data_IF_490660859557
#
_entry.id   IF_490660859557
#
_cell.length_a   1.000
_cell.length_b   1.000
_cell.length_c   1.000
_cell.angle_alpha   90.00
_cell.angle_beta   90.00
_cell.angle_gamma   90.00
#
_symmetry.space_group_name_H-M   'P 1'
#
loop_
_entity.id
_entity.type
_entity.pdbx_description
1 polymer ?
#
# COMPACT_ATOMS: atom_id res chain seq x y z
N UNK A 1 14.85 -9.77 10.87
CA UNK A 1 15.12 -8.41 11.19
C UNK A 1 16.13 -8.10 12.58
N UNK A 2 16.78 -7.67 12.43
CA UNK A 2 18.12 -7.30 13.56
C UNK A 2 17.33 -6.50 14.22
N UNK A 3 18.28 -6.49 15.91
CA UNK A 3 17.42 -5.75 16.39
C UNK A 3 17.76 -3.94 16.26
N UNK A 4 19.10 -3.69 15.17
CA UNK A 4 19.23 -2.43 14.85
C UNK A 4 17.96 -2.53 13.81
N UNK A 5 17.17 -3.06 13.54
CA UNK A 5 16.34 -2.52 12.07
C UNK A 5 14.78 -2.14 13.24
N UNK A 6 14.75 -2.83 14.03
CA UNK A 6 14.17 -1.98 15.33
C UNK A 6 14.30 -0.99 16.06
N UNK A 7 15.62 -0.41 15.92
CA UNK A 7 15.89 1.16 16.40
C UNK A 7 15.49 2.08 15.42
N UNK A 8 15.21 2.18 13.91
CA UNK A 8 14.95 3.23 12.70
C UNK A 8 13.16 3.16 13.63
N UNK A 9 12.71 2.67 14.40
CA UNK A 9 11.00 2.56 14.51
C UNK A 9 10.98 3.26 16.15
N UNK A 10 9.78 4.28 16.29
CA UNK A 10 9.16 4.65 17.36
C UNK A 10 7.70 3.72 17.14
N UNK A 11 7.65 2.93 18.32
CA UNK A 11 6.75 2.05 18.84
C UNK A 11 5.73 3.22 19.70
N UNK A 12 4.35 3.47 19.47
CA UNK A 12 3.57 4.01 20.33
C UNK A 12 2.73 3.17 20.99
N UNK A 13 1.78 3.68 22.33
CA UNK A 13 1.64 3.00 23.14
C UNK A 13 0.12 2.07 22.35
N UNK A 14 0.43 0.83 22.76
CA UNK A 14 -0.68 -0.62 22.49
C UNK A 14 -1.84 0.49 22.52
N UNK A 15 -3.14 0.14 21.88
CA UNK A 15 -4.39 0.08 22.21
C UNK A 15 -5.22 -0.84 21.60
N UNK A 16 -5.84 -0.95 22.94
CA UNK A 16 -7.12 -2.28 23.10
C UNK A 16 -9.11 -1.87 22.67
N UNK A 17 -9.67 -2.08 21.55
CA UNK A 17 -11.06 -2.21 21.59
C UNK A 17 -11.63 -3.35 21.48
N UNK A 18 -12.62 -3.18 22.29
CA UNK A 18 -13.40 -4.19 22.88
C UNK A 18 -13.02 -5.17 23.98
N UNK A 19 -11.32 -5.01 24.13
CA UNK A 19 -10.30 -6.09 24.55
C UNK A 19 -10.36 -7.45 24.23
N UNK A 20 -10.22 -7.42 22.95
CA UNK A 20 -10.19 -8.06 22.03
C UNK A 20 -9.14 -7.95 21.00
N UNK A 21 -9.35 -6.61 20.62
CA UNK A 21 -8.05 -5.99 19.06
C UNK A 21 -7.67 -5.40 19.81
N UNK A 22 -5.87 -5.85 19.31
CA UNK A 22 -5.02 -5.72 19.57
C UNK A 22 -4.29 -4.63 18.53
N UNK A 23 -4.21 -3.30 19.07
CA UNK A 23 -3.58 -1.85 18.19
C UNK A 23 -2.07 -1.61 17.89
N UNK A 24 -1.09 -2.09 17.20
CA UNK A 24 0.09 -1.08 17.32
C UNK A 24 0.67 -0.34 16.31
N UNK A 25 0.49 0.80 16.67
CA UNK A 25 1.23 2.09 16.00
C UNK A 25 2.93 2.03 15.65
N UNK A 26 3.52 2.25 14.54
CA UNK A 26 4.90 2.55 14.65
C UNK A 26 5.36 3.57 13.90
N UNK A 27 6.40 4.75 13.85
CA UNK A 27 6.42 5.64 12.99
C UNK A 27 7.97 5.36 12.74
N UNK A 28 8.73 5.46 11.80
CA UNK A 28 9.75 5.59 10.99
C UNK A 28 10.47 7.19 11.78
N UNK A 29 11.55 7.02 12.05
CA UNK A 29 12.59 8.43 12.85
C UNK A 29 13.22 8.53 11.16
N UNK A 30 13.25 8.02 10.29
CA UNK A 30 14.19 8.45 9.05
C UNK A 30 13.44 9.07 8.40
N UNK A 31 12.01 8.60 8.05
CA UNK A 31 11.51 8.73 6.72
C UNK A 31 10.01 9.36 7.51
N UNK A 32 9.71 9.29 8.17
CA UNK A 32 8.21 9.53 9.04
C UNK A 32 6.91 8.54 8.48
N UNK A 33 7.78 7.66 7.85
CA UNK A 33 6.19 6.71 7.23
C UNK A 33 5.61 6.28 8.77
N UNK A 34 4.35 6.16 8.52
CA UNK A 34 3.34 5.32 9.95
C UNK A 34 3.15 4.25 9.39
N UNK A 35 2.74 3.36 10.65
CA UNK A 35 2.61 1.75 9.63
C UNK A 35 1.92 1.33 11.39
N UNK A 36 0.51 0.70 10.98
CA UNK A 36 -0.35 -0.13 12.46
C UNK A 36 -0.54 -1.22 12.00
N UNK A 37 -0.55 -1.79 12.84
CA UNK A 37 -0.80 -3.53 12.62
C UNK A 37 -2.22 -3.58 13.85
N UNK A 38 -3.08 -4.23 13.12
CA UNK A 38 -4.30 -4.29 13.88
C UNK A 38 -4.45 -5.87 13.49
N UNK A 39 -4.37 -6.59 14.81
CA UNK A 39 -4.33 -7.72 15.18
C UNK A 39 -5.46 -8.41 16.04
N UNK A 40 -6.74 -9.35 14.69
CA UNK A 40 -7.52 -9.51 14.79
C UNK A 40 -7.63 -11.31 14.61
N UNK A 41 -8.79 -11.89 15.21
CA UNK A 41 -8.77 -13.40 15.08
C UNK A 41 -9.56 -13.71 13.68
N UNK A 42 -9.22 -13.01 12.79
CA UNK A 42 -10.48 -13.36 11.63
C UNK A 42 -8.99 -13.83 10.21
N UNK A 43 -9.35 -14.75 9.50
CA UNK A 43 -8.50 -15.67 8.90
C UNK A 43 -7.87 -14.85 7.56
N UNK A 44 -8.47 -13.84 7.19
CA UNK A 44 -8.17 -12.72 6.07
C UNK A 44 -7.06 -11.50 6.63
N UNK A 45 -5.63 -11.67 5.97
CA UNK A 45 -4.96 -10.42 6.14
C UNK A 45 -5.20 -9.54 5.38
N UNK A 46 -5.44 -8.12 5.72
CA UNK A 46 -5.79 -6.93 4.54
C UNK A 46 -4.10 -6.05 4.84
N UNK A 47 -3.97 -5.59 4.04
CA UNK A 47 -2.79 -4.73 3.97
C UNK A 47 -3.54 -3.71 2.78
N UNK A 48 -3.00 -2.17 3.84
CA UNK A 48 -3.66 -0.96 3.04
C UNK A 48 -2.55 0.25 2.99
N UNK A 49 -2.32 0.74 2.09
CA UNK A 49 -1.15 1.22 1.85
C UNK A 49 -1.71 2.64 1.44
N UNK A 50 -1.64 3.91 2.27
CA UNK A 50 -2.43 5.35 2.15
C UNK A 50 -1.20 6.35 1.66
N UNK A 51 -1.52 6.80 0.73
CA UNK A 51 -0.94 8.11 0.35
C UNK A 51 -1.51 9.56 0.41
N UNK A 52 -1.11 10.36 0.88
CA UNK A 52 -1.64 11.70 1.42
C UNK A 52 -1.79 12.23 -0.60
N UNK A 53 -2.54 12.24 -1.18
CA UNK A 53 -2.45 12.79 -2.36
C UNK A 53 -3.70 13.91 -2.39
N UNK A 54 -3.56 14.97 -3.26
CA UNK A 54 -4.63 16.43 -3.78
C UNK A 54 -5.28 15.51 -5.20
N UNK A 55 -6.09 15.39 -4.87
CA UNK A 55 -7.27 14.66 -6.25
C UNK A 55 -7.91 15.96 -6.54
N UNK A 56 -8.62 16.98 -5.84
CA UNK A 56 -9.10 18.19 -6.11
C UNK A 56 -8.06 19.23 -5.66
N UNK A 57 -7.64 20.37 -6.34
CA UNK A 57 -7.58 21.28 -6.30
C UNK A 57 -8.61 22.17 -6.84
N UNK A 58 -9.33 23.35 -5.75
CA UNK A 58 -10.32 24.14 -6.03
C UNK A 58 -9.30 25.28 -6.96
N UNK A 59 -8.48 25.36 -7.69
CA UNK A 59 -7.40 26.40 -8.12
C UNK A 59 -7.34 25.88 -9.97
N UNK A 60 -8.00 27.10 -9.95
CA UNK A 60 -8.26 27.01 -11.72
C UNK A 60 -6.97 26.78 -12.60
N UNK A 61 -5.80 26.98 -11.95
CA UNK A 61 -4.46 27.06 -12.63
C UNK A 61 -4.46 25.49 -13.34
N UNK A 62 -4.51 24.81 -12.07
CA UNK A 62 -4.42 23.18 -12.49
C UNK A 62 -4.97 22.14 -13.36
N UNK A 63 -4.78 22.06 -14.64
CA UNK A 63 -4.89 21.21 -15.62
C UNK A 63 -5.15 19.90 -15.50
N UNK A 64 -4.48 19.39 -14.40
CA UNK A 64 -3.86 18.20 -14.41
C UNK A 64 -5.06 17.49 -13.11
N UNK A 65 -5.99 17.75 -12.92
CA UNK A 65 -7.33 17.17 -12.27
C UNK A 65 -7.45 15.85 -12.56
N UNK A 66 -6.74 14.72 -11.49
CA UNK A 66 -7.52 13.47 -11.76
C UNK A 66 -6.17 12.54 -11.58
N UNK A 67 -4.63 13.26 -12.08
CA UNK A 67 -3.12 12.67 -11.87
C UNK A 67 -3.28 11.48 -11.04
N UNK A 68 -3.47 11.62 -9.67
CA UNK A 68 -3.64 11.15 -8.54
C UNK A 68 -4.36 9.37 -9.26
N UNK A 69 -4.97 9.75 -9.70
CA UNK A 69 -6.15 8.69 -10.05
C UNK A 69 -5.84 8.05 -11.78
N UNK A 70 -4.94 8.55 -12.45
CA UNK A 70 -4.36 8.19 -13.09
C UNK A 70 -3.29 7.28 -13.12
N UNK A 71 -2.47 7.39 -11.73
CA UNK A 71 -0.99 7.03 -11.28
C UNK A 71 -1.72 5.90 -10.50
N UNK A 72 -2.85 5.79 -9.80
CA UNK A 72 -3.30 4.49 -9.09
C UNK A 72 -3.28 3.66 -10.83
N UNK A 73 -4.11 3.52 -11.56
CA UNK A 73 -4.33 2.60 -12.50
C UNK A 73 -2.99 2.41 -13.26
N UNK A 74 -1.99 3.29 -13.29
CA UNK A 74 -0.64 2.95 -13.96
C UNK A 74 0.69 2.01 -12.95
N UNK A 75 0.27 2.45 -11.80
CA UNK A 75 0.86 1.49 -11.13
C UNK A 75 0.66 -0.43 -11.41
N UNK A 76 -0.07 -0.61 -11.53
CA UNK A 76 -0.34 -2.14 -11.62
C UNK A 76 0.01 -2.66 -13.12
N UNK A 77 0.26 -1.48 -13.87
CA UNK A 77 1.40 -2.33 -15.01
C UNK A 77 3.02 -2.68 -15.27
N UNK A 78 3.48 -2.29 -13.86
CA UNK A 78 4.64 -3.08 -13.69
C UNK A 78 5.44 -2.12 -12.33
N UNK A 79 6.59 -2.53 -11.97
CA UNK A 79 7.61 -1.35 -11.12
C UNK A 79 9.07 -1.98 -11.91
N UNK A 80 9.93 -1.09 -11.43
CA UNK A 80 11.52 -1.46 -11.83
C UNK A 80 11.84 -3.21 -11.27
N UNK A 81 11.67 -3.75 -10.36
CA UNK A 81 11.91 -5.00 -9.95
C UNK A 81 11.18 -6.31 -11.09
N UNK A 82 9.33 -5.55 -11.73
CA UNK A 82 8.87 -6.62 -12.17
C UNK A 82 7.79 -5.75 -12.93
N UNK A 83 9.12 -5.82 -14.12
CA UNK A 83 8.78 -4.76 -15.72
C UNK A 83 7.63 -5.10 -15.83
N UNK A 84 6.42 -6.25 -15.28
CA UNK A 84 5.91 -6.98 -16.75
C UNK A 84 4.29 -6.79 -16.39
N UNK A 85 3.47 -6.04 -17.00
CA UNK A 85 2.14 -6.00 -17.03
C UNK A 85 1.62 -6.86 -16.40
N UNK A 86 0.50 -7.15 -15.20
CA UNK A 86 -0.20 -7.98 -14.98
C UNK A 86 0.43 -8.88 -13.78
N UNK A 87 1.97 -8.50 -13.38
CA UNK A 87 2.71 -9.65 -13.00
C UNK A 87 1.83 -9.54 -11.39
N UNK A 88 1.32 -8.43 -11.05
CA UNK A 88 0.75 -8.44 -9.51
C UNK A 88 -0.07 -9.06 -9.62
N UNK A 89 -0.82 -9.37 -10.40
CA UNK A 89 -2.49 -10.00 -10.40
C UNK A 89 -2.09 -11.26 -10.35
N UNK A 90 -1.30 -12.07 -10.96
CA UNK A 90 -0.90 -13.15 -11.67
C UNK A 90 -0.51 -13.59 -9.84
N UNK A 91 0.71 -12.64 -9.25
CA UNK A 91 1.50 -13.21 -7.70
C UNK A 91 0.40 -13.21 -6.61
N UNK A 92 -0.60 -12.09 -6.65
CA UNK A 92 -1.41 -12.32 -6.15
C UNK A 92 -2.81 -13.47 -6.09
N UNK A 93 -2.91 -13.81 -7.29
CA UNK A 93 -3.77 -15.15 -7.43
C UNK A 93 -2.87 -16.49 -6.74
N UNK A 94 -1.93 -16.41 -7.10
CA UNK A 94 -0.89 -17.38 -6.35
C UNK A 94 -1.07 -17.34 -4.78
N UNK A 95 -1.01 -16.18 -4.31
CA UNK A 95 -1.03 -15.82 -2.72
C UNK A 95 -2.30 -16.30 -1.91
N UNK A 96 -3.13 -16.55 -3.10
CA UNK A 96 -4.68 -16.91 -2.65
C UNK A 96 -5.37 -15.28 -2.16
N UNK A 97 -4.83 -14.16 -2.97
CA UNK A 97 -5.27 -12.91 -2.57
C UNK A 97 -6.95 -13.05 -3.43
N UNK A 98 -7.74 -12.14 -2.76
CA UNK A 98 -8.83 -11.60 -3.39
C UNK A 98 -8.51 -10.77 -4.65
N UNK A 99 -7.61 -10.44 -5.35
CA UNK A 99 -6.96 -9.36 -5.89
C UNK A 99 -6.36 -8.03 -5.33
N UNK A 100 -5.61 -7.47 -6.33
CA UNK A 100 -5.41 -5.93 -5.78
C UNK A 100 -6.68 -4.69 -6.05
N UNK A 101 -6.49 -3.95 -5.05
CA UNK A 101 -7.34 -3.15 -5.09
C UNK A 101 -7.08 -1.85 -4.94
N UNK A 102 -7.75 -0.07 -5.25
CA UNK A 102 -7.02 0.86 -5.45
C UNK A 102 -8.25 1.72 -5.50
N UNK A 103 -7.88 3.09 -4.47
CA UNK A 103 -9.18 3.85 -4.48
C UNK A 103 -8.66 5.26 -4.37
N UNK A 104 -8.97 6.25 -4.89
CA UNK A 104 -8.83 8.01 -5.10
C UNK A 104 -9.34 8.49 -4.68
N UNK A 105 -9.83 9.09 -3.11
CA UNK A 105 -10.52 10.14 -2.81
C UNK A 105 -9.99 11.61 -3.02
N UNK A 106 -10.16 12.36 -1.99
CA UNK A 106 -10.26 13.67 -2.76
C UNK A 106 -8.85 14.41 -1.70
N UNK A 107 -8.48 13.87 -1.46
CA UNK A 107 -7.02 13.36 -0.09
C UNK A 107 -6.43 12.84 -0.38
N UNK A 108 -6.39 11.63 -0.15
CA UNK A 108 -5.75 10.22 -0.44
C UNK A 108 -6.21 9.23 -1.56
N UNK A 109 -4.91 8.56 -1.91
CA UNK A 109 -5.23 7.68 -2.63
C UNK A 109 -4.45 6.05 -1.58
N UNK A 110 -5.51 5.35 -1.96
CA UNK A 110 -5.69 3.92 -1.33
C UNK A 110 -5.38 2.88 -1.61
N UNK A 111 -4.13 1.94 -1.63
CA UNK A 111 -3.89 0.81 -2.70
C UNK A 111 -3.79 -0.18 -1.13
N UNK A 112 -4.76 -1.70 -2.05
CA UNK A 112 -5.09 -2.59 -0.83
C UNK A 112 -5.12 -4.05 -1.64
N UNK A 113 -4.60 -4.66 -0.70
CA UNK A 113 -4.74 -6.56 -0.81
C UNK A 113 -4.87 -7.34 0.31
N UNK A 114 -5.67 -7.73 0.29
CA UNK A 114 -6.32 -9.06 1.13
C UNK A 114 -6.03 -10.04 0.69
N UNK A 115 -5.26 -11.32 1.27
CA UNK A 115 -4.75 -12.18 1.44
C UNK A 115 -5.62 -13.50 2.39
N UNK A 116 -5.76 -14.94 2.13
CA UNK A 116 -5.89 -16.35 3.02
C UNK A 116 -4.59 -16.39 3.86
N UNK A 117 -4.63 -15.79 5.27
CA UNK A 117 -3.48 -15.84 5.79
C UNK A 117 -2.66 -14.60 5.66
N UNK A 118 -1.67 -14.80 6.91
CA UNK A 118 -0.60 -13.78 6.80
C UNK A 118 0.81 -13.75 5.90
N UNK A 119 1.20 -15.12 5.88
CA UNK A 119 1.74 -15.83 4.84
C UNK A 119 1.48 -14.77 3.25
N UNK A 120 0.76 -15.19 2.96
CA UNK A 120 0.20 -15.08 1.74
C UNK A 120 0.72 -12.78 1.43
N UNK A 121 0.34 -12.41 2.33
CA UNK A 121 0.21 -10.94 2.37
C UNK A 121 1.85 -10.61 2.49
N UNK A 122 2.68 -11.07 3.53
CA UNK A 122 3.91 -11.08 3.75
C UNK A 122 5.03 -11.28 2.43
N UNK A 123 4.53 -12.31 1.81
CA UNK A 123 5.67 -12.71 0.64
C UNK A 123 5.18 -11.37 -0.76
N UNK A 124 3.57 -10.86 -0.80
CA UNK A 124 3.54 -9.88 -1.48
C UNK A 124 3.25 -8.85 -1.24
N UNK A 125 4.17 -8.19 0.03
CA UNK A 125 4.25 -6.75 0.46
C UNK A 125 5.38 -6.20 -0.25
N UNK A 126 6.51 -7.17 -0.53
CA UNK A 126 7.81 -6.56 -0.89
C UNK A 126 7.29 -6.19 -2.26
N UNK A 127 6.80 -6.65 -3.14
CA UNK A 127 6.59 -6.62 -4.56
C UNK A 127 5.48 -5.52 -4.88
N UNK A 128 4.31 -5.81 -3.87
CA UNK A 128 3.17 -4.18 -3.94
C UNK A 128 3.64 -3.09 -3.47
N UNK A 129 4.49 -3.16 -2.35
CA UNK A 129 5.47 -1.82 -2.14
C UNK A 129 6.76 -1.58 -3.14
N UNK A 130 6.86 -2.21 -3.91
CA UNK A 130 7.99 -2.03 -5.52
C UNK A 130 6.63 -1.29 -6.56
N UNK A 131 5.74 -1.90 -6.49
CA UNK A 131 5.02 -1.26 -7.52
C UNK A 131 4.33 0.02 -6.99
N UNK A 132 4.14 0.78 -6.15
CA UNK A 132 3.89 1.80 -5.02
C UNK A 132 5.32 2.87 -5.30
N UNK A 133 6.29 2.39 -5.11
CA UNK A 133 6.94 3.09 -4.58
C UNK A 133 8.36 3.46 -5.82
N UNK A 134 7.99 2.49 -6.65
CA UNK A 134 8.84 2.41 -8.18
C UNK A 134 8.13 1.94 -9.21
N UNK A 135 7.09 2.56 -9.64
CA UNK A 135 5.96 2.26 -10.92
C UNK A 135 6.75 2.42 -12.22
N UNK A 136 6.60 1.64 -12.91
CA UNK A 136 7.42 1.83 -14.58
C UNK A 136 6.19 2.17 -15.13
N UNK A 137 6.70 4.05 -14.97
CA UNK A 137 5.76 4.55 -15.94
C UNK A 137 6.56 4.83 -17.31
N UNK A 138 5.93 4.35 -18.47
CA UNK A 138 6.36 4.61 -19.35
C UNK A 138 5.48 5.74 -20.56
N UNK A 139 5.66 5.73 -21.77
CA UNK A 139 4.36 6.89 -22.61
C UNK A 139 3.67 5.91 -23.03
N UNK A 140 3.80 4.49 -22.75
CA UNK A 140 2.45 3.31 -23.17
C UNK A 140 1.64 3.00 -21.82
N UNK A 141 1.89 3.57 -20.63
CA UNK A 141 0.96 3.47 -19.94
C UNK A 141 -0.58 4.61 -19.97
N UNK A 142 -0.04 5.64 -20.58
CA UNK A 142 -0.74 6.44 -20.98
C UNK A 142 -1.88 6.59 -22.02
N UNK A 143 -1.23 5.54 -23.14
CA UNK A 143 -1.87 5.14 -24.60
C UNK A 143 -2.48 4.11 -24.26
#
# INVERSE_FOLDING_TARGET
MSDEDYALFEAHPQATIGGCIKIEVFESKQTGLRGMLVQTDEPLCSLHVVLATEADTNDWSHKDDGLPHTLEHAIFLGSELYPFKGILDKLANRSLADGTNAWTATDHTCYTLTTAGEEGCLNLLPIYADHILYPTLTDSCFH
#
